data_IF_222282653213
#
_entry.id   IF_222282653213
#
_cell.length_a   1.000
_cell.length_b   1.000
_cell.length_c   1.000
_cell.angle_alpha   90.00
_cell.angle_beta   90.00
_cell.angle_gamma   90.00
#
_symmetry.space_group_name_H-M   'P 1'
#
loop_
_entity.id
_entity.type
_entity.pdbx_description
1 polymer ?
#
# COMPACT_ATOMS: atom_id res chain seq x y z
N UNK A 1 -38.40 15.01 -28.70
CA UNK A 1 -39.50 15.52 -27.59
C UNK A 1 -39.38 14.19 -26.83
N UNK A 2 -40.09 14.15 -25.22
CA UNK A 2 -40.47 13.36 -24.23
C UNK A 2 -39.04 12.69 -23.62
N UNK A 3 -38.93 12.68 -22.24
CA UNK A 3 -39.72 13.72 -21.11
C UNK A 3 -38.76 13.44 -19.49
N UNK A 4 -38.06 14.57 -18.89
CA UNK A 4 -37.45 13.84 -18.12
C UNK A 4 -37.89 14.42 -16.84
N UNK A 5 -38.63 13.54 -15.47
CA UNK A 5 -39.39 13.49 -14.48
C UNK A 5 -38.59 13.99 -13.11
N UNK A 6 -38.68 14.35 -12.08
CA UNK A 6 -38.21 14.21 -10.77
C UNK A 6 -37.68 15.55 -10.28
N UNK A 7 -38.24 16.36 -9.97
CA UNK A 7 -37.89 17.21 -8.66
C UNK A 7 -38.44 16.46 -7.54
N UNK A 8 -38.05 16.36 -6.62
CA UNK A 8 -37.47 17.51 -5.47
C UNK A 8 -37.95 17.16 -3.91
N UNK A 9 -36.81 18.06 -3.07
CA UNK A 9 -37.32 18.31 -1.87
C UNK A 9 -37.77 17.21 -0.48
N UNK A 10 -36.93 16.73 0.45
CA UNK A 10 -37.54 16.00 1.23
C UNK A 10 -36.24 15.96 2.40
N UNK A 11 -36.58 17.17 3.48
CA UNK A 11 -36.13 17.39 4.96
C UNK A 11 -37.53 16.67 5.36
N UNK A 12 -37.07 16.12 6.47
CA UNK A 12 -37.79 15.90 8.01
C UNK A 12 -36.33 15.65 8.82
N UNK A 13 -36.55 16.17 10.13
CA UNK A 13 -35.98 16.00 11.15
C UNK A 13 -36.90 14.78 11.81
N UNK A 14 -36.63 13.86 12.72
CA UNK A 14 -37.09 13.06 13.94
C UNK A 14 -36.19 12.81 15.42
N UNK A 15 -36.42 13.88 16.24
CA UNK A 15 -35.87 13.91 17.59
C UNK A 15 -36.49 12.72 18.18
N UNK A 16 -36.52 11.67 18.69
CA UNK A 16 -37.17 10.60 19.75
C UNK A 16 -35.97 10.17 20.68
N UNK A 17 -36.21 10.45 21.79
CA UNK A 17 -35.98 10.31 23.08
C UNK A 17 -35.92 8.71 23.82
N UNK A 18 -34.66 8.94 24.93
CA UNK A 18 -34.73 7.53 25.77
C UNK A 18 -35.82 7.29 26.30
N UNK A 19 -36.06 5.28 26.97
CA UNK A 19 -35.73 5.95 28.08
C UNK A 19 -34.87 4.74 28.99
N UNK A 20 -33.96 4.78 29.81
CA UNK A 20 -34.30 4.09 31.10
C UNK A 20 -34.09 2.90 31.50
N UNK A 21 -32.97 2.51 32.61
CA UNK A 21 -32.56 2.00 33.61
C UNK A 21 -32.57 0.27 33.65
N UNK A 22 -31.14 0.28 34.20
CA UNK A 22 -30.40 -1.06 34.24
C UNK A 22 -29.52 -1.34 35.19
N UNK A 23 -30.08 -0.98 36.71
CA UNK A 23 -29.34 -0.97 37.93
C UNK A 23 -29.62 -2.44 38.27
N UNK A 24 -28.56 -3.25 38.19
CA UNK A 24 -28.05 -4.55 38.91
C UNK A 24 -27.39 -4.52 39.80
N UNK A 25 -27.61 -4.03 41.25
CA UNK A 25 -27.19 -4.56 42.43
C UNK A 25 -26.67 -5.67 42.55
N UNK A 26 -25.93 -6.26 42.94
CA UNK A 26 -25.41 -7.88 43.87
C UNK A 26 -24.29 -7.30 44.46
N UNK A 27 -24.39 -7.17 45.71
CA UNK A 27 -24.24 -7.75 46.73
C UNK A 27 -23.25 -8.68 47.23
N UNK A 28 -22.64 -7.84 48.10
CA UNK A 28 -22.12 -8.31 49.51
C UNK A 28 -21.47 -9.60 49.26
N UNK A 29 -20.49 -10.32 49.67
CA UNK A 29 -19.45 -10.30 50.70
C UNK A 29 -17.76 -10.42 50.76
N UNK A 30 -17.60 -9.11 51.43
CA UNK A 30 -16.01 -9.88 51.46
C UNK A 30 -15.91 -10.72 52.95
N UNK A 31 -15.29 -11.46 52.75
CA UNK A 31 -14.72 -12.93 53.69
C UNK A 31 -12.95 -12.79 53.74
N UNK A 32 -12.20 -12.22 54.69
CA UNK A 32 -11.40 -12.68 54.81
C UNK A 32 -10.54 -13.36 54.65
N UNK A 33 -9.70 -14.20 54.59
CA UNK A 33 -8.61 -15.19 54.59
C UNK A 33 -7.41 -15.91 53.53
N UNK A 34 -6.22 -14.96 53.46
CA UNK A 34 -5.22 -15.78 54.19
C UNK A 34 -4.45 -16.60 53.71
N UNK A 35 -3.43 -17.14 52.81
CA UNK A 35 -2.13 -17.69 52.81
C UNK A 35 -1.16 -17.16 51.86
N UNK A 36 0.23 -16.64 51.88
CA UNK A 36 1.43 -17.14 51.92
C UNK A 36 1.68 -18.23 50.79
N UNK A 37 2.60 -18.29 49.97
CA UNK A 37 3.23 -19.31 49.61
C UNK A 37 4.04 -18.81 48.36
N UNK A 38 4.86 -19.25 47.45
CA UNK A 38 5.55 -18.83 46.53
C UNK A 38 5.64 -19.69 44.82
N UNK A 39 6.00 -19.07 43.78
CA UNK A 39 6.16 -19.89 42.49
C UNK A 39 4.93 -20.16 41.97
N UNK A 40 4.70 -19.49 39.95
CA UNK A 40 4.32 -20.14 39.42
C UNK A 40 3.23 -19.22 38.57
N UNK A 41 4.21 -18.37 37.90
CA UNK A 41 3.30 -17.36 36.48
C UNK A 41 2.18 -17.22 36.58
N UNK A 42 2.19 -15.78 36.54
CA UNK A 42 0.82 -15.09 36.45
C UNK A 42 1.12 -13.86 35.35
N UNK A 43 1.14 -14.82 33.90
CA UNK A 43 1.23 -14.04 32.96
C UNK A 43 -0.65 -13.69 33.24
N UNK A 44 -0.32 -12.20 32.88
CA UNK A 44 -1.78 -11.46 32.65
C UNK A 44 -2.61 -11.74 31.84
N UNK A 45 -3.93 -12.08 31.58
CA UNK A 45 -4.84 -12.31 30.64
C UNK A 45 -5.22 -10.72 29.55
N UNK A 46 -4.00 -11.41 28.53
CA UNK A 46 -4.11 -10.66 27.25
C UNK A 46 -5.70 -10.52 26.72
N UNK A 47 -6.05 -9.10 26.49
CA UNK A 47 -7.97 -8.99 26.02
C UNK A 47 -7.71 -10.33 25.03
N UNK A 48 -8.60 -10.61 24.26
CA UNK A 48 -8.75 -11.22 22.95
C UNK A 48 -8.21 -10.51 21.83
N UNK A 49 -7.25 -11.02 21.01
CA UNK A 49 -6.97 -10.62 19.74
C UNK A 49 -8.37 -10.25 18.80
N UNK A 50 -8.65 -9.26 18.62
CA UNK A 50 -9.39 -8.71 17.61
C UNK A 50 -8.89 -8.64 16.35
N UNK A 51 -9.54 -9.00 15.16
CA UNK A 51 -9.01 -9.03 14.05
C UNK A 51 -7.85 -8.47 13.83
N UNK A 52 -6.22 -8.85 13.38
CA UNK A 52 -5.66 -8.09 13.57
C UNK A 52 -5.59 -7.05 12.20
N UNK A 53 -5.40 -6.04 12.35
CA UNK A 53 -5.54 -5.03 11.00
C UNK A 53 -4.34 -5.04 10.61
N UNK A 54 -4.32 -5.61 8.59
CA UNK A 54 -3.67 -5.15 7.90
C UNK A 54 -2.09 -5.14 8.30
N UNK A 55 -1.33 -5.67 8.23
CA UNK A 55 0.15 -5.22 8.25
C UNK A 55 0.17 -4.58 7.11
N UNK A 56 1.23 -3.32 7.50
CA UNK A 56 1.74 -2.66 6.73
C UNK A 56 2.77 -3.59 5.84
N UNK A 57 2.74 -3.20 4.52
CA UNK A 57 3.73 -3.93 3.69
C UNK A 57 5.31 -3.29 3.19
N UNK A 58 6.54 -3.59 3.62
CA UNK A 58 7.50 -2.74 3.95
C UNK A 58 8.35 -3.65 2.98
N UNK A 59 9.17 -2.53 2.49
CA UNK A 59 9.81 -3.24 0.69
C UNK A 59 11.32 -2.78 0.68
N UNK A 60 12.46 -3.01 0.36
CA UNK A 60 13.95 -2.64 0.33
C UNK A 60 14.55 -3.85 -0.58
N UNK A 61 13.94 -3.53 -1.42
CA UNK A 61 14.41 -4.55 -2.94
C UNK A 61 15.09 -2.98 -4.13
N UNK A 62 15.83 -4.48 -4.76
CA UNK A 62 16.58 -4.22 -5.53
C UNK A 62 17.13 -5.37 -6.92
N UNK A 63 16.28 -4.82 -8.10
CA UNK A 63 16.60 -5.52 -9.54
C UNK A 63 17.38 -4.94 -9.86
N UNK A 64 18.23 -5.52 -10.96
CA UNK A 64 19.26 -5.99 -11.87
C UNK A 64 18.87 -6.82 -13.26
N UNK A 65 18.99 -6.00 -14.07
CA UNK A 65 18.42 -6.67 -15.26
C UNK A 65 19.72 -6.62 -16.62
N UNK A 66 20.12 -7.22 -16.66
CA UNK A 66 21.26 -7.02 -18.27
C UNK A 66 20.38 -7.02 -18.89
N UNK A 67 20.86 -6.04 -20.21
CA UNK A 67 20.04 -5.47 -21.39
C UNK A 67 21.32 -6.07 -22.81
N UNK A 68 20.33 -6.02 -23.45
CA UNK A 68 21.00 -6.83 -25.12
C UNK A 68 22.26 -5.77 -25.57
N UNK A 69 22.35 -4.77 -25.64
CA UNK A 69 22.91 -3.72 -25.76
C UNK A 69 24.60 -3.51 -25.03
N UNK A 70 24.98 -4.18 -23.93
CA UNK A 70 25.71 -4.41 -23.20
C UNK A 70 25.53 -3.46 -22.18
N UNK A 71 23.96 -2.86 -21.36
CA UNK A 71 23.96 -1.60 -20.73
C UNK A 71 23.34 -3.01 -19.62
N UNK A 72 23.45 -2.32 -18.15
CA UNK A 72 22.69 -2.59 -17.12
C UNK A 72 21.26 -1.54 -16.78
N UNK A 73 20.52 -2.60 -16.31
CA UNK A 73 19.04 -1.74 -15.77
C UNK A 73 19.53 -1.94 -14.25
N UNK A 74 19.25 -1.02 -13.15
CA UNK A 74 19.16 -1.84 -12.15
C UNK A 74 17.98 -0.49 -11.34
N UNK A 75 16.85 -1.38 -10.96
CA UNK A 75 16.13 -0.09 -9.27
C UNK A 75 15.88 -0.97 -8.17
N UNK A 76 15.90 0.23 -7.32
CA UNK A 76 15.89 0.16 -5.65
C UNK A 76 14.51 0.84 -5.75
N UNK A 77 13.78 0.16 -4.52
CA UNK A 77 12.84 0.69 -4.05
C UNK A 77 12.59 0.28 -2.70
N UNK A 78 12.33 1.59 -2.16
CA UNK A 78 11.95 1.31 -0.35
C UNK A 78 11.09 1.83 -0.35
N UNK A 79 10.46 1.49 0.84
CA UNK A 79 9.18 1.96 1.92
C UNK A 79 8.25 1.03 1.98
N UNK A 80 6.88 1.70 2.17
CA UNK A 80 5.75 0.74 3.05
C UNK A 80 4.62 1.02 1.81
N UNK A 81 3.65 -0.22 1.94
CA UNK A 81 2.46 0.35 1.07
C UNK A 81 1.48 -0.03 2.67
N UNK A 82 0.46 0.75 3.12
CA UNK A 82 -0.43 0.83 3.59
C UNK A 82 -1.83 0.15 3.46
N UNK A 83 -2.52 -0.90 3.48
CA UNK A 83 -3.55 -1.01 3.34
C UNK A 83 -4.98 -0.32 3.96
N UNK A 84 -5.83 0.26 3.42
CA UNK A 84 -6.89 0.97 3.83
C UNK A 84 -7.94 0.23 3.36
N UNK A 85 -8.68 -0.13 4.73
CA UNK A 85 -9.76 -0.85 4.81
C UNK A 85 -11.03 -0.06 4.10
N UNK A 86 -11.43 0.11 2.74
CA UNK A 86 -12.43 0.21 2.17
C UNK A 86 -13.81 -0.37 2.44
N UNK A 87 -14.91 0.30 2.12
CA UNK A 87 -16.18 -0.02 2.33
C UNK A 87 -16.18 -1.31 2.00
N UNK A 88 -16.79 -2.30 2.20
CA UNK A 88 -17.67 -3.55 1.62
C UNK A 88 -17.21 -3.67 -0.13
N UNK A 89 -17.89 -3.10 -0.70
CA UNK A 89 -17.85 -2.48 -2.26
C UNK A 89 -16.79 -2.35 -2.82
N UNK A 90 -15.70 -1.74 -2.53
CA UNK A 90 -14.41 -1.01 -3.27
C UNK A 90 -13.29 -1.49 -2.81
N UNK A 91 -13.08 -2.89 -2.92
CA UNK A 91 -11.87 -3.49 -2.97
C UNK A 91 -10.74 -3.44 -2.32
N UNK A 92 -9.41 -3.90 -2.06
CA UNK A 92 -8.62 -3.92 -0.90
C UNK A 92 -7.62 -2.61 -1.85
N UNK A 93 -8.05 -1.26 -0.85
CA UNK A 93 -6.93 -0.11 -1.31
C UNK A 93 -5.79 -0.39 -0.44
N UNK A 94 -4.97 1.05 -0.82
CA UNK A 94 -3.48 1.10 -0.40
C UNK A 94 -3.24 2.23 -0.29
N UNK A 95 -2.39 2.66 0.35
CA UNK A 95 -1.45 3.85 0.25
C UNK A 95 0.13 3.67 0.40
N UNK A 96 1.12 3.77 -0.89
CA UNK A 96 1.84 3.52 -1.05
C UNK A 96 3.32 4.72 0.00
N UNK A 97 4.19 4.24 0.34
CA UNK A 97 5.08 5.58 0.29
C UNK A 97 6.37 5.09 0.13
N UNK A 98 6.22 5.05 -1.16
CA UNK A 98 7.96 4.78 -1.41
C UNK A 98 8.68 5.21 -2.29
N UNK A 99 9.78 5.19 -2.00
CA UNK A 99 11.61 5.89 -2.75
C UNK A 99 11.67 5.11 -3.97
N UNK A 100 11.40 5.60 -5.18
CA UNK A 100 12.14 4.46 -5.93
C UNK A 100 13.35 5.03 -7.07
N UNK A 101 14.09 4.41 -6.97
CA UNK A 101 15.60 5.00 -7.92
C UNK A 101 15.74 4.04 -8.84
N UNK A 102 16.03 4.30 -9.89
CA UNK A 102 16.31 3.89 -11.37
C UNK A 102 17.95 4.13 -11.81
N UNK A 103 18.83 3.08 -12.25
CA UNK A 103 20.02 3.20 -12.58
C UNK A 103 19.95 2.42 -14.01
N UNK A 104 20.43 3.32 -15.27
CA UNK A 104 20.74 2.76 -16.30
C UNK A 104 22.55 3.01 -16.64
N UNK A 105 23.07 1.49 -17.10
CA UNK A 105 24.58 1.62 -16.71
C UNK A 105 25.07 1.25 -18.19
N UNK A 106 25.44 2.08 -19.28
CA UNK A 106 25.71 1.27 -20.16
C UNK A 106 27.56 1.35 -20.97
N UNK A 107 27.79 0.38 -21.30
CA UNK A 107 29.63 0.71 -22.03
C UNK A 107 30.09 2.07 -22.51
N UNK A 108 30.71 2.90 -21.90
CA UNK A 108 31.05 4.27 -22.55
C UNK A 108 30.38 5.30 -22.41
N UNK A 109 29.20 5.40 -21.56
CA UNK A 109 28.11 6.42 -21.45
C UNK A 109 28.50 6.58 -20.23
N UNK A 110 27.66 8.13 -20.17
CA UNK A 110 27.35 8.12 -18.77
C UNK A 110 26.45 7.54 -18.15
N UNK A 111 26.27 6.96 -16.61
CA UNK A 111 25.37 6.52 -16.04
C UNK A 111 23.99 7.39 -15.80
N UNK A 112 23.17 7.14 -16.57
CA UNK A 112 21.30 7.68 -16.34
C UNK A 112 21.05 7.44 -15.14
N UNK A 113 20.48 8.23 -14.17
CA UNK A 113 19.73 8.49 -12.92
C UNK A 113 18.49 8.73 -12.62
N UNK A 114 17.24 7.76 -12.27
CA UNK A 114 16.27 8.76 -11.73
C UNK A 114 15.82 8.75 -10.41
N UNK A 115 15.15 9.41 -9.46
CA UNK A 115 14.77 9.13 -8.19
C UNK A 115 13.54 9.81 -8.12
N UNK A 116 12.93 9.39 -7.68
CA UNK A 116 11.40 9.79 -7.76
C UNK A 116 10.92 8.81 -6.22
N UNK A 117 9.41 9.75 -5.99
CA UNK A 117 8.88 9.21 -4.95
C UNK A 117 7.10 9.01 -4.86
N UNK A 118 6.67 7.57 -4.93
CA UNK A 118 5.16 7.75 -5.22
C UNK A 118 4.81 7.23 -3.63
N UNK A 119 4.35 8.67 -3.39
CA UNK A 119 3.51 9.03 -1.68
C UNK A 119 2.18 10.26 -2.61
N UNK A 120 1.19 9.98 -1.37
CA UNK A 120 0.51 11.39 -1.91
C UNK A 120 -0.69 10.54 -2.22
N UNK A 121 -0.81 9.72 -2.87
CA UNK A 121 -1.80 9.50 -3.75
C UNK A 121 -3.78 9.29 -3.48
N UNK A 122 -3.62 9.23 -2.34
CA UNK A 122 -4.25 8.85 -1.39
C UNK A 122 -4.85 7.55 -1.89
N UNK A 123 -5.60 6.75 -1.02
CA UNK A 123 -6.29 5.44 -1.32
C UNK A 123 -6.44 4.68 -3.16
N UNK A 124 -5.46 4.19 -3.46
CA UNK A 124 -5.08 3.37 -5.15
C UNK A 124 -5.69 1.94 -4.67
N UNK A 125 -5.41 1.48 -5.90
CA UNK A 125 -5.38 -0.54 -6.17
C UNK A 125 -4.14 -0.56 -6.17
N UNK A 126 -4.25 -2.36 -5.65
CA UNK A 126 -2.51 -2.52 -5.90
C UNK A 126 -1.95 -2.24 -7.59
N UNK A 127 -2.92 -2.71 -8.66
CA UNK A 127 -2.41 -2.63 -9.97
C UNK A 127 -2.19 -1.02 -9.98
N UNK A 128 -2.74 -0.29 -9.21
CA UNK A 128 -2.03 1.36 -9.99
C UNK A 128 -1.08 1.80 -9.34
N UNK A 129 -0.60 0.94 -7.99
CA UNK A 129 1.07 0.90 -7.03
C UNK A 129 1.60 0.42 -8.33
N UNK A 130 1.62 -0.94 -8.79
CA UNK A 130 2.20 -1.72 -9.50
C UNK A 130 2.79 -0.23 -11.00
N UNK A 131 1.74 -0.03 -11.99
CA UNK A 131 1.72 1.02 -12.85
C UNK A 131 2.83 1.81 -12.27
N UNK A 132 2.31 2.75 -11.14
CA UNK A 132 3.21 4.00 -10.71
C UNK A 132 4.51 3.70 -10.61
N UNK A 133 4.42 2.42 -9.76
CA UNK A 133 6.15 2.09 -10.02
C UNK A 133 7.18 2.00 -11.46
N UNK A 134 6.21 1.42 -12.26
CA UNK A 134 6.88 1.16 -13.57
C UNK A 134 6.91 2.37 -14.10
N UNK A 135 6.21 3.14 -14.12
CA UNK A 135 6.09 4.63 -14.60
C UNK A 135 7.26 5.73 -14.13
N UNK A 136 7.24 5.77 -12.81
CA UNK A 136 8.54 6.51 -11.42
C UNK A 136 9.63 6.06 -12.36
N UNK A 137 9.94 4.48 -12.40
CA UNK A 137 11.16 3.69 -12.77
C UNK A 137 11.50 3.96 -14.09
N UNK A 138 11.11 4.11 -15.29
CA UNK A 138 11.30 4.35 -16.30
C UNK A 138 12.24 5.73 -16.87
N UNK A 139 13.14 4.74 -17.45
CA UNK A 139 14.32 5.78 -17.76
C UNK A 139 14.49 6.44 -19.53
N UNK A 140 14.08 7.53 -19.70
CA UNK A 140 14.04 8.34 -21.25
C UNK A 140 15.52 8.03 -21.43
N UNK A 141 15.86 7.97 -22.99
CA UNK A 141 17.28 8.07 -23.05
C UNK A 141 16.82 9.26 -24.72
N UNK A 142 18.11 9.48 -24.85
CA UNK A 142 18.29 9.98 -26.23
C UNK A 142 19.37 8.82 -26.94
N UNK A 143 18.84 7.96 -28.44
CA UNK A 143 19.62 7.18 -28.73
C UNK A 143 19.90 7.57 -30.01
N UNK A 144 20.77 8.15 -30.86
CA UNK A 144 20.85 8.68 -32.03
C UNK A 144 19.93 9.45 -32.59
N UNK A 145 19.02 10.35 -31.81
CA UNK A 145 18.62 11.08 -32.35
C UNK A 145 16.97 10.90 -31.75
N UNK A 146 16.62 9.76 -31.49
CA UNK A 146 15.52 8.76 -30.72
C UNK A 146 15.53 8.86 -29.47
N UNK A 147 14.21 9.28 -28.99
CA UNK A 147 14.09 9.34 -27.66
C UNK A 147 13.50 7.74 -27.42
N UNK A 148 14.33 7.18 -26.59
CA UNK A 148 13.78 5.46 -26.01
C UNK A 148 13.61 5.41 -24.48
N UNK A 149 12.95 4.42 -24.48
CA UNK A 149 12.61 4.41 -22.93
C UNK A 149 12.71 3.53 -22.14
N UNK A 150 13.78 2.78 -20.99
CA UNK A 150 13.55 1.78 -20.82
C UNK A 150 12.36 1.57 -19.39
N UNK A 151 11.45 0.84 -19.28
CA UNK A 151 10.57 0.49 -18.48
C UNK A 151 10.76 -1.15 -18.15
N UNK A 152 11.10 -0.62 -16.84
CA UNK A 152 10.71 -2.31 -15.82
C UNK A 152 9.39 -2.98 -15.57
N UNK A 153 9.21 -3.90 -15.36
CA UNK A 153 8.11 -4.59 -15.10
C UNK A 153 7.94 -5.25 -13.46
N UNK A 154 7.54 -4.87 -12.86
CA UNK A 154 7.12 -4.60 -11.67
C UNK A 154 5.95 -5.11 -10.91
N UNK A 155 6.19 -6.21 -10.31
CA UNK A 155 4.24 -6.66 -9.80
C UNK A 155 4.26 -6.83 -8.19
N UNK A 156 3.15 -6.38 -7.59
CA UNK A 156 3.48 -6.50 -6.18
C UNK A 156 2.87 -8.25 -5.91
N UNK A 157 3.47 -9.09 -5.48
CA UNK A 157 3.01 -10.57 -5.08
C UNK A 157 2.59 -10.66 -3.77
N UNK A 158 1.80 -11.08 -3.41
CA UNK A 158 0.88 -10.78 -2.04
C UNK A 158 1.38 -9.39 -1.28
N UNK A 159 3.15 -9.29 -0.23
CA UNK A 159 3.75 -8.64 0.56
C UNK A 159 5.03 -8.01 0.19
N UNK A 160 5.32 -8.44 -1.02
CA UNK A 160 6.85 -8.42 -1.94
C UNK A 160 6.53 -7.60 -2.88
N UNK A 161 7.66 -7.30 -3.59
CA UNK A 161 7.43 -7.21 -5.07
C UNK A 161 8.87 -7.49 -5.52
N UNK A 162 8.51 -7.97 -7.23
CA UNK A 162 9.26 -8.55 -8.37
C UNK A 162 9.21 -8.12 -9.10
N UNK A 163 10.58 -7.92 -9.52
CA UNK A 163 11.12 -7.31 -11.18
C UNK A 163 11.06 -8.56 -12.26
N UNK A 164 10.19 -8.40 -12.71
CA UNK A 164 10.19 -9.50 -14.28
C UNK A 164 10.62 -9.55 -15.46
N UNK A 165 11.22 -7.88 -15.69
CA UNK A 165 12.47 -7.77 -16.63
C UNK A 165 11.98 -6.55 -16.62
N UNK A 166 13.07 -5.72 -17.79
CA UNK A 166 12.97 -4.27 -18.68
C UNK A 166 12.77 -4.82 -19.89
N UNK A 167 11.61 -3.89 -20.56
CA UNK A 167 10.90 -3.72 -21.78
C UNK A 167 11.79 -2.37 -22.01
N UNK A 168 12.26 -2.37 -23.66
CA UNK A 168 12.99 -1.08 -24.45
C UNK A 168 11.66 -0.58 -25.40
N UNK A 169 11.73 0.27 -25.26
CA UNK A 169 10.58 1.22 -26.22
C UNK A 169 10.93 1.81 -26.64
N UNK A 170 11.70 1.83 -28.28
CA UNK A 170 11.97 3.05 -29.22
C UNK A 170 11.04 2.97 -30.05
N UNK A 171 10.73 4.62 -30.69
CA UNK A 171 10.06 4.76 -32.26
C UNK A 171 10.51 4.01 -33.21
N UNK A 172 9.89 3.45 -34.15
CA UNK A 172 10.20 2.77 -35.34
C UNK A 172 11.00 4.06 -36.46
N UNK A 173 12.24 4.20 -36.62
CA UNK A 173 12.17 5.07 -38.11
C UNK A 173 11.30 5.11 -38.71
#
# INVERSE_FOLDING_TARGET
>A
MVRSKGTGFGRLAAFALLPLSGVALADTVSLLAQRDGPDGGAEAPQPPNGPSVSSVWAYDELFTFPLENGCWYSASIRGTVRPIVAGRDAGQKVEPDLAVTALLSCQGAATVKVSERVAGTGPITQAQVEHLLEWRASILTDEAGRKCSYVPEIDLVGDGLVGAGVSYLCPRP
#
